data_IF_768338497672
#
_entry.id   IF_768338497672
#
_cell.length_a   1.000
_cell.length_b   1.000
_cell.length_c   1.000
_cell.angle_alpha   90.00
_cell.angle_beta   90.00
_cell.angle_gamma   90.00
#
_symmetry.space_group_name_H-M   'P 1'
#
loop_
_entity.id
_entity.type
_entity.pdbx_description
1 polymer ?
#
# COMPACT_ATOMS: atom_id res chain seq x y z
N UNK A 1 48.34 -35.19 11.53
CA UNK A 1 48.39 -34.11 10.25
C UNK A 1 47.88 -35.12 9.47
N UNK A 2 46.95 -35.00 8.55
CA UNK A 2 47.06 -35.74 7.69
C UNK A 2 48.40 -35.72 5.93
N UNK A 3 48.70 -36.62 5.90
CA UNK A 3 49.87 -36.45 4.83
C UNK A 3 49.15 -35.63 3.44
N UNK A 4 49.88 -34.38 3.40
CA UNK A 4 49.75 -33.92 2.14
C UNK A 4 50.43 -34.18 0.51
N UNK A 5 51.29 -35.54 0.71
CA UNK A 5 51.95 -35.99 -0.08
C UNK A 5 50.94 -36.90 -1.13
N UNK A 6 50.38 -37.31 -0.21
CA UNK A 6 49.17 -38.46 -1.43
C UNK A 6 47.25 -37.91 -1.71
N UNK A 7 47.62 -36.87 -1.71
CA UNK A 7 46.32 -36.18 -1.92
C UNK A 7 46.31 -36.17 -3.24
N UNK A 8 44.81 -36.55 -4.19
CA UNK A 8 45.18 -36.55 -5.71
C UNK A 8 44.58 -34.85 -5.73
N UNK A 9 44.93 -34.20 -6.92
CA UNK A 9 44.42 -33.09 -7.59
C UNK A 9 43.48 -32.77 -7.32
N UNK A 10 42.20 -33.76 -7.32
CA UNK A 10 40.80 -33.16 -6.88
C UNK A 10 40.48 -32.50 -5.72
N UNK A 11 40.98 -33.49 -4.73
CA UNK A 11 40.78 -33.39 -3.52
C UNK A 11 42.12 -32.57 -2.70
N UNK A 12 42.71 -32.34 -3.18
CA UNK A 12 43.75 -31.28 -2.56
C UNK A 12 42.99 -29.50 -2.85
N UNK A 13 42.58 -29.43 -4.40
CA UNK A 13 41.76 -28.53 -5.04
C UNK A 13 40.40 -28.11 -3.63
N UNK A 14 39.39 -29.27 -3.47
CA UNK A 14 38.38 -29.51 -2.48
C UNK A 14 38.76 -29.28 -1.48
N UNK A 15 40.22 -29.61 -0.75
CA UNK A 15 40.43 -29.14 0.93
C UNK A 15 40.75 -26.92 0.78
N UNK A 16 41.50 -27.34 -0.52
CA UNK A 16 42.22 -25.57 -0.63
C UNK A 16 40.72 -24.83 -0.66
N UNK A 17 39.84 -24.97 -1.39
CA UNK A 17 38.63 -24.25 -1.68
C UNK A 17 37.85 -24.27 -0.22
N UNK A 18 37.86 -25.71 0.72
CA UNK A 18 36.98 -25.53 1.58
C UNK A 18 37.74 -24.67 2.65
N UNK A 19 39.35 -24.26 2.92
CA UNK A 19 39.55 -23.70 3.95
C UNK A 19 39.97 -22.45 3.38
N UNK A 20 40.02 -21.82 2.45
CA UNK A 20 40.81 -20.42 1.88
C UNK A 20 40.17 -20.27 0.42
N UNK A 21 38.94 -21.07 -0.07
CA UNK A 21 37.92 -20.19 -0.84
C UNK A 21 37.00 -19.56 0.39
N UNK A 22 37.40 -17.78 -0.80
CA UNK A 22 36.45 -17.11 -0.40
C UNK A 22 35.07 -17.30 -0.83
N UNK A 23 34.51 -18.20 -1.38
CA UNK A 23 33.11 -18.51 -2.22
C UNK A 23 32.19 -18.03 -1.16
N UNK A 24 31.76 -16.86 -1.03
CA UNK A 24 30.44 -17.01 -0.90
C UNK A 24 29.42 -18.54 -1.14
N UNK A 25 29.04 -19.56 -0.09
CA UNK A 25 28.43 -20.62 -0.18
C UNK A 25 27.25 -19.81 -1.47
N UNK A 26 26.82 -20.66 -2.63
CA UNK A 26 25.26 -20.42 -2.52
C UNK A 26 24.24 -20.41 -2.02
N UNK A 27 24.03 -20.65 -0.87
CA UNK A 27 23.63 -21.19 0.28
C UNK A 27 23.33 -19.23 0.30
N UNK A 28 24.56 -18.83 0.92
CA UNK A 28 24.68 -17.34 0.95
C UNK A 28 24.49 -16.21 0.44
N UNK A 29 24.75 -16.09 -1.07
CA UNK A 29 23.89 -15.84 -2.19
C UNK A 29 22.00 -15.93 -2.07
N UNK A 30 21.83 -17.26 -1.70
CA UNK A 30 20.38 -17.39 -1.56
C UNK A 30 19.95 -16.48 -0.41
N UNK A 31 20.32 -16.82 0.42
CA UNK A 31 19.98 -15.53 2.02
C UNK A 31 20.11 -13.96 1.86
N UNK A 32 21.30 -13.68 1.16
CA UNK A 32 21.36 -12.35 0.99
C UNK A 32 20.31 -12.11 0.18
N UNK A 33 19.93 -12.64 -1.37
CA UNK A 33 19.19 -12.49 -2.01
C UNK A 33 17.40 -12.54 -1.40
N UNK A 34 17.38 -13.12 -0.73
CA UNK A 34 16.07 -13.45 -0.15
C UNK A 34 15.60 -12.80 1.08
N UNK A 35 16.66 -12.31 2.03
CA UNK A 35 16.40 -11.30 2.86
C UNK A 35 16.34 -10.26 2.47
N UNK A 36 17.07 -9.57 1.18
CA UNK A 36 16.99 -8.35 0.24
C UNK A 36 15.81 -7.50 0.97
N UNK A 37 16.12 -6.21 1.45
CA UNK A 37 15.08 -5.01 1.58
C UNK A 37 15.20 -3.39 1.38
N UNK A 38 14.73 -2.60 0.85
CA UNK A 38 14.92 -1.79 1.02
C UNK A 38 15.65 -0.98 2.08
N UNK A 39 16.90 -0.22 1.86
CA UNK A 39 17.26 0.47 3.13
C UNK A 39 16.65 1.69 3.10
N UNK A 40 17.09 2.09 4.35
CA UNK A 40 16.37 3.71 4.58
C UNK A 40 17.35 4.61 3.96
N UNK A 41 16.80 5.40 3.21
CA UNK A 41 17.20 6.89 1.96
C UNK A 41 17.57 6.17 0.62
N UNK A 42 17.80 4.54 0.67
CA UNK A 42 18.23 3.67 -0.51
C UNK A 42 17.68 4.10 -1.77
N UNK A 43 18.15 4.58 -2.90
CA UNK A 43 17.25 3.99 -4.06
C UNK A 43 16.22 3.28 -4.72
N UNK A 44 15.66 3.72 -5.45
CA UNK A 44 14.81 2.34 -6.08
C UNK A 44 15.83 1.89 -7.55
N UNK A 45 16.84 2.35 -8.42
CA UNK A 45 17.70 2.12 -8.88
C UNK A 45 18.82 1.07 -8.04
N UNK A 46 19.08 1.73 -7.04
CA UNK A 46 20.30 0.99 -6.38
C UNK A 46 19.93 -0.46 -5.92
N UNK A 47 18.71 -0.64 -5.22
CA UNK A 47 18.05 -1.54 -4.26
C UNK A 47 17.72 -2.64 -6.23
N UNK A 48 17.26 -2.28 -7.66
CA UNK A 48 17.16 -2.53 -8.57
C UNK A 48 18.30 -3.73 -8.89
N UNK A 49 19.17 -2.76 -8.80
CA UNK A 49 21.20 -3.26 -9.70
C UNK A 49 21.27 -4.42 -8.31
N UNK A 50 20.97 -3.98 -7.13
CA UNK A 50 21.44 -4.96 -6.20
C UNK A 50 20.83 -6.08 -6.18
N UNK A 51 19.32 -6.10 -6.09
CA UNK A 51 18.73 -7.34 -6.25
C UNK A 51 19.38 -8.28 -7.61
N UNK A 52 19.33 -7.85 -9.16
CA UNK A 52 19.73 -8.06 -10.33
C UNK A 52 20.86 -9.31 -9.83
N UNK A 53 21.93 -8.48 -9.37
CA UNK A 53 23.81 -8.85 -9.15
C UNK A 53 23.06 -10.22 -7.98
N UNK A 54 22.46 -10.27 -6.86
CA UNK A 54 22.27 -11.10 -6.10
C UNK A 54 21.32 -12.43 -7.15
N UNK A 55 20.64 -11.95 -7.87
CA UNK A 55 20.00 -13.26 -8.20
C UNK A 55 20.58 -14.05 -8.96
N UNK A 56 22.20 -13.27 -9.69
CA UNK A 56 22.60 -14.24 -10.92
C UNK A 56 23.20 -14.82 -9.69
N UNK A 57 23.97 -14.76 -9.04
CA UNK A 57 25.07 -15.00 -7.80
C UNK A 57 24.13 -15.92 -7.32
N UNK A 58 23.33 -15.63 -7.26
CA UNK A 58 22.14 -16.94 -6.38
C UNK A 58 21.60 -17.99 -7.17
N UNK A 59 21.24 -17.95 -8.54
CA UNK A 59 20.49 -18.46 -9.85
C UNK A 59 21.22 -18.78 -10.61
N UNK A 60 22.64 -18.87 -10.81
CA UNK A 60 23.34 -19.04 -11.98
C UNK A 60 22.81 -20.23 -12.97
N UNK A 61 22.29 -21.26 -12.16
CA UNK A 61 21.84 -22.21 -13.38
C UNK A 61 20.25 -22.15 -13.86
N UNK A 62 20.04 -21.03 -13.54
CA UNK A 62 18.29 -20.57 -14.43
C UNK A 62 18.39 -19.81 -15.28
N UNK A 63 18.04 -20.07 -16.59
CA UNK A 63 17.83 -19.24 -17.50
C UNK A 63 17.08 -17.87 -17.26
N UNK A 64 18.12 -16.75 -18.03
CA UNK A 64 17.56 -15.31 -17.67
C UNK A 64 16.58 -14.96 -17.40
N UNK A 65 15.27 -15.39 -18.44
CA UNK A 65 14.08 -14.85 -17.97
C UNK A 65 13.58 -15.62 -17.29
N UNK A 66 13.73 -16.70 -16.36
CA UNK A 66 13.22 -16.87 -15.59
C UNK A 66 14.15 -16.48 -14.06
N UNK A 67 15.25 -16.28 -13.73
CA UNK A 67 15.83 -14.97 -13.43
C UNK A 67 15.21 -13.70 -13.08
N UNK A 68 14.88 -13.51 -14.21
CA UNK A 68 14.13 -11.62 -14.34
C UNK A 68 13.08 -11.62 -13.51
N UNK A 69 12.24 -13.29 -13.56
CA UNK A 69 10.87 -12.96 -12.71
C UNK A 69 11.17 -13.26 -11.32
N UNK A 70 12.39 -14.27 -10.98
CA UNK A 70 12.75 -14.71 -9.40
C UNK A 70 12.96 -12.98 -9.03
N UNK A 71 13.90 -12.28 -9.87
CA UNK A 71 14.77 -10.48 -9.17
C UNK A 71 13.36 -9.52 -9.54
N UNK A 72 12.09 -9.91 -10.28
CA UNK A 72 11.57 -8.83 -9.87
C UNK A 72 10.62 -8.89 -9.15
N UNK A 73 10.29 -10.34 -8.37
CA UNK A 73 9.37 -11.05 -7.93
C UNK A 73 9.82 -10.11 -6.41
N UNK A 74 10.79 -10.67 -6.59
CA UNK A 74 12.07 -10.14 -5.34
C UNK A 74 12.17 -8.70 -4.79
N UNK A 75 12.36 -7.63 -6.04
CA UNK A 75 12.72 -6.59 -5.93
C UNK A 75 11.22 -5.94 -5.70
N UNK A 76 9.66 -6.69 -6.15
CA UNK A 76 8.65 -5.77 -5.50
C UNK A 76 8.25 -6.41 -4.20
N UNK A 77 8.63 -7.11 -3.38
CA UNK A 77 8.64 -7.85 -2.09
C UNK A 77 9.73 -6.74 -1.45
N UNK A 78 10.84 -6.56 -1.59
CA UNK A 78 11.55 -5.89 -1.38
C UNK A 78 11.74 -4.38 -0.89
N UNK A 79 10.52 -3.65 -1.54
CA UNK A 79 10.44 -2.51 -1.38
C UNK A 79 9.81 -1.91 0.14
N UNK A 80 10.34 -0.50 0.08
CA UNK A 80 9.82 -0.17 1.47
C UNK A 80 8.69 0.58 1.58
N UNK A 81 8.03 1.32 0.68
CA UNK A 81 7.12 1.92 -0.06
C UNK A 81 5.84 0.83 -0.04
N UNK A 82 4.94 0.85 0.96
CA UNK A 82 3.95 -0.17 1.03
C UNK A 82 2.58 0.29 -0.32
N UNK A 83 2.62 1.36 -0.86
CA UNK A 83 1.52 1.70 -1.61
C UNK A 83 2.43 1.52 -3.03
N UNK A 84 3.81 1.69 -3.23
CA UNK A 84 4.32 1.27 -4.48
C UNK A 84 4.28 -0.05 -4.41
N UNK A 85 4.62 -0.68 -3.69
CA UNK A 85 4.71 -2.40 -3.43
C UNK A 85 3.27 -2.75 -3.92
N UNK A 86 2.20 -2.36 -3.57
CA UNK A 86 1.01 -2.63 -3.86
C UNK A 86 0.47 -2.64 -5.06
N UNK A 87 0.76 -1.36 -5.59
CA UNK A 87 0.34 -1.30 -7.17
C UNK A 87 1.31 -2.57 -7.91
N UNK A 88 2.38 -2.45 -8.06
CA UNK A 88 3.33 -3.50 -8.62
C UNK A 88 2.42 -4.46 -8.59
N UNK A 89 2.39 -5.38 -7.62
CA UNK A 89 1.78 -6.44 -7.09
C UNK A 89 0.18 -6.79 -7.74
N UNK A 90 -0.46 -5.91 -8.05
CA UNK A 90 -2.08 -5.78 -8.74
C UNK A 90 -1.47 -5.27 -10.03
N UNK A 91 -0.80 -4.71 -10.78
CA UNK A 91 -0.11 -4.58 -12.05
C UNK A 91 0.48 -5.65 -12.90
N UNK A 92 1.18 -6.86 -12.03
CA UNK A 92 1.34 -8.25 -12.40
C UNK A 92 2.57 -8.29 -13.59
N UNK A 93 3.28 -7.11 -13.03
CA UNK A 93 4.48 -7.00 -13.61
C UNK A 93 5.85 -8.11 -13.23
N UNK A 94 5.91 -9.04 -14.61
CA UNK A 94 7.06 -10.19 -14.49
C UNK A 94 8.54 -9.63 -14.83
N UNK A 95 9.07 -8.46 -14.74
CA UNK A 95 10.25 -7.92 -15.82
C UNK A 95 11.06 -6.99 -14.73
N UNK A 96 12.02 -7.06 -13.79
CA UNK A 96 12.55 -6.58 -13.64
C UNK A 96 12.70 -5.00 -13.75
N UNK A 97 13.25 -4.47 -15.04
CA UNK A 97 13.71 -3.60 -15.68
C UNK A 97 12.34 -2.56 -15.56
N UNK A 98 10.82 -3.34 -16.08
CA UNK A 98 9.75 -2.68 -16.23
C UNK A 98 9.23 -2.76 -14.76
N UNK A 99 9.49 -3.11 -13.70
CA UNK A 99 9.16 -2.78 -12.33
C UNK A 99 9.83 -1.74 -11.97
N UNK A 100 11.23 -1.54 -12.08
CA UNK A 100 12.08 -0.69 -11.78
C UNK A 100 11.51 0.94 -12.03
N UNK A 101 11.45 0.97 -13.67
CA UNK A 101 11.00 1.97 -14.01
C UNK A 101 9.62 2.34 -13.16
N UNK A 102 8.25 1.52 -13.43
CA UNK A 102 7.82 1.86 -12.85
C UNK A 102 7.21 2.29 -11.46
N UNK A 103 8.28 1.70 -10.61
CA UNK A 103 8.62 2.04 -8.99
C UNK A 103 8.92 3.53 -9.61
N UNK A 104 9.60 3.83 -10.03
CA UNK A 104 10.41 5.32 -10.44
C UNK A 104 9.14 6.06 -10.76
N UNK A 105 7.83 5.71 -11.44
CA UNK A 105 6.92 6.73 -11.99
C UNK A 105 6.10 6.58 -11.34
N UNK A 106 5.30 5.95 -10.19
CA UNK A 106 4.32 6.01 -9.17
C UNK A 106 5.18 7.03 -7.97
N UNK A 107 6.42 6.88 -7.29
CA UNK A 107 7.32 7.49 -6.58
C UNK A 107 7.08 9.09 -6.84
N UNK A 108 7.29 9.40 -8.29
CA UNK A 108 7.32 10.78 -8.88
C UNK A 108 5.80 11.36 -8.27
N UNK A 109 4.93 10.95 -9.33
CA UNK A 109 3.78 10.81 -9.50
C UNK A 109 3.23 11.37 -7.91
N UNK A 110 3.45 10.76 -7.06
CA UNK A 110 3.04 10.67 -5.27
C UNK A 110 4.01 11.94 -4.96
N UNK A 111 4.77 12.28 -4.89
CA UNK A 111 5.72 13.06 -4.77
C UNK A 111 5.30 14.64 -5.04
N UNK A 112 4.93 14.47 -6.06
CA UNK A 112 4.14 16.11 -7.20
C UNK A 112 3.03 16.15 -6.41
N UNK A 113 2.15 15.00 -5.73
CA UNK A 113 0.53 15.31 -5.63
C UNK A 113 0.69 15.30 -4.42
N UNK A 114 2.20 15.22 -3.15
CA UNK A 114 1.47 15.81 -1.80
C UNK A 114 2.48 17.72 -2.03
N UNK A 115 2.99 18.31 -3.62
CA UNK A 115 2.96 19.60 -3.77
C UNK A 115 1.90 20.36 -3.78
N UNK A 116 0.72 20.03 -4.63
CA UNK A 116 -0.45 20.52 -4.47
C UNK A 116 -1.32 20.58 -3.64
N UNK A 117 -0.90 19.99 -2.52
CA UNK A 117 -1.58 20.05 -1.13
C UNK A 117 -1.13 21.31 -0.38
N UNK A 118 0.00 21.67 -0.63
CA UNK A 118 0.78 22.41 0.52
C UNK A 118 0.29 24.12 0.13
N UNK A 119 -0.41 23.94 -1.25
CA UNK A 119 -0.62 25.57 -2.01
C UNK A 119 -2.10 25.73 -1.04
N UNK A 120 -2.51 24.54 -0.70
CA UNK A 120 -4.60 24.75 -0.36
C UNK A 120 -4.44 24.91 1.24
N UNK A 121 -3.74 25.86 1.80
CA UNK A 121 -3.69 26.40 3.50
C UNK A 121 -5.05 27.59 3.18
N UNK A 122 -5.74 26.83 2.17
CA UNK A 122 -7.44 27.89 2.10
C UNK A 122 -7.65 27.77 3.80
N UNK A 123 -8.26 29.19 4.50
CA UNK A 123 -8.42 28.67 5.90
C UNK A 123 -10.10 28.23 6.30
N UNK A 124 -9.78 27.20 7.15
CA UNK A 124 -10.56 26.20 7.48
C UNK A 124 -11.78 27.41 8.26
N UNK A 125 -12.44 28.46 7.66
CA UNK A 125 -13.58 28.56 8.27
C UNK A 125 -14.14 28.06 8.46
N UNK A 126 -14.56 27.54 10.01
CA UNK A 126 -15.85 26.76 10.45
C UNK A 126 -17.25 27.18 9.69
N UNK A 127 -17.48 26.75 7.87
CA UNK A 127 -18.64 26.79 8.23
C UNK A 127 -19.57 25.52 8.86
N UNK A 128 -20.23 25.51 9.45
CA UNK A 128 -21.17 24.69 9.97
C UNK A 128 -22.16 24.03 8.58
N UNK A 129 -22.53 23.02 9.17
CA UNK A 129 -23.09 21.73 8.06
C UNK A 129 -24.32 22.20 7.29
N UNK A 130 -24.88 23.05 6.58
CA UNK A 130 -25.84 22.74 6.10
C UNK A 130 -26.41 21.72 5.43
N UNK A 131 -27.51 21.14 6.14
CA UNK A 131 -28.36 20.26 5.55
C UNK A 131 -28.67 20.40 3.74
N UNK A 132 -28.24 19.34 3.08
CA UNK A 132 -28.46 19.49 1.92
C UNK A 132 -30.30 18.87 1.83
N UNK A 133 -30.92 19.40 1.64
CA UNK A 133 -32.59 19.62 1.39
C UNK A 133 -32.99 19.34 0.12
N UNK A 134 -32.96 17.81 -0.29
CA UNK A 134 -33.66 17.46 -1.57
C UNK A 134 -34.40 18.21 -1.93
N UNK A 135 -34.61 19.29 -2.54
CA UNK A 135 -35.89 20.05 -3.01
C UNK A 135 -36.28 18.91 -4.41
N UNK A 136 -37.96 18.46 -4.06
CA UNK A 136 -38.49 18.17 -4.35
C UNK A 136 -39.26 19.03 -5.53
N UNK A 137 -38.74 18.83 -7.16
CA UNK A 137 -39.80 20.14 -8.00
C UNK A 137 -40.82 19.21 -8.16
N UNK A 138 -41.98 19.91 -7.73
CA UNK A 138 -43.18 19.83 -8.74
C UNK A 138 -43.51 20.85 -9.92
N UNK A 139 -43.75 20.10 -11.03
CA UNK A 139 -44.06 20.20 -12.22
C UNK A 139 -45.51 19.78 -12.38
N UNK A 140 -46.44 20.94 -12.52
CA UNK A 140 -47.89 20.80 -13.04
C UNK A 140 -47.92 20.91 -14.57
N UNK A 141 -48.91 20.69 -15.11
CA UNK A 141 -49.11 20.21 -16.12
C UNK A 141 -49.62 21.61 -17.62
N UNK A 142 -49.43 21.24 -18.80
CA UNK A 142 -50.10 21.20 -19.63
C UNK A 142 -50.25 20.77 -21.32
N UNK A 143 -49.88 19.64 -21.97
CA UNK A 143 -50.84 19.50 -23.09
C UNK A 143 -49.81 20.29 -24.72
N UNK A 144 -49.43 19.37 -25.54
CA UNK A 144 -50.63 18.48 -26.42
C UNK A 144 -49.97 17.67 -27.22
N UNK A 145 -50.46 16.72 -27.40
CA UNK A 145 -50.26 15.86 -28.45
C UNK A 145 -49.22 15.02 -29.55
N UNK A 146 -48.87 13.94 -29.95
CA UNK A 146 -49.89 12.53 -30.10
C UNK A 146 -48.48 11.68 -30.29
N UNK A 147 -49.36 10.48 -30.72
CA UNK A 147 -48.68 9.08 -31.22
C UNK A 147 -47.58 8.07 -30.39
N UNK A 148 -48.31 7.11 -29.75
CA UNK A 148 -48.06 5.59 -29.79
C UNK A 148 -46.56 4.93 -30.41
N UNK A 149 -46.08 4.25 -28.96
CA UNK A 149 -46.11 2.73 -29.03
C UNK A 149 -45.92 2.40 -27.89
N UNK A 150 -46.79 1.36 -27.16
CA UNK A 150 -46.97 0.64 -26.09
C UNK A 150 -45.73 -0.33 -26.12
N UNK A 151 -44.75 -0.23 -24.71
CA UNK A 151 -44.32 -1.91 -23.90
C UNK A 151 -44.24 -1.62 -22.44
N UNK A 152 -45.63 -2.13 -22.30
CA UNK A 152 -45.84 -2.53 -21.29
C UNK A 152 -44.47 -3.82 -20.53
N UNK A 153 -44.18 -3.53 -19.24
CA UNK A 153 -43.49 -4.41 -18.43
C UNK A 153 -43.65 -4.00 -17.04
N UNK A 154 -44.14 -4.65 -16.50
CA UNK A 154 -44.69 -4.50 -14.41
C UNK A 154 -43.08 -4.86 -13.90
N UNK A 155 -42.81 -3.63 -12.80
CA UNK A 155 -42.06 -4.05 -11.85
C UNK A 155 -42.77 -4.17 -11.13
N UNK A 156 -42.59 -5.88 -10.31
CA UNK A 156 -43.09 -6.38 -9.26
C UNK A 156 -41.80 -6.78 -8.84
N UNK A 157 -42.01 -6.47 -7.18
CA UNK A 157 -41.02 -6.49 -6.25
C UNK A 157 -39.96 -7.25 -5.86
N UNK A 158 -38.42 -7.01 -5.77
CA UNK A 158 -37.42 -7.38 -4.77
C UNK A 158 -37.38 -6.83 -3.32
N UNK A 159 -37.62 -7.64 -2.54
CA UNK A 159 -38.00 -7.28 -1.31
C UNK A 159 -35.98 -7.95 -0.89
N UNK A 160 -35.46 -6.76 -0.25
CA UNK A 160 -33.81 -6.93 -0.34
C UNK A 160 -33.88 -7.15 1.78
N UNK A 161 -33.39 -8.37 2.12
CA UNK A 161 -33.96 -8.98 3.22
C UNK A 161 -32.09 -8.13 3.87
N UNK A 162 -32.82 -7.47 4.73
CA UNK A 162 -31.44 -7.17 5.89
C UNK A 162 -30.48 -8.11 6.51
N UNK A 163 -29.79 -8.32 6.02
CA UNK A 163 -28.43 -9.04 7.18
C UNK A 163 -27.33 -8.46 7.38
N UNK A 164 -27.30 -7.81 8.20
CA UNK A 164 -26.34 -6.45 8.82
C UNK A 164 -24.75 -7.87 9.26
N UNK A 165 -24.14 -7.20 8.74
CA UNK A 165 -22.84 -7.85 9.55
C UNK A 165 -22.21 -7.18 10.61
N UNK A 166 -22.10 -8.11 11.96
CA UNK A 166 -22.40 -7.10 13.21
C UNK A 166 -20.54 -6.87 13.23
N UNK A 167 -20.14 -5.61 12.64
CA UNK A 167 -18.73 -5.10 13.05
C UNK A 167 -19.12 -4.66 14.83
N UNK A 168 -18.86 -5.78 15.95
CA UNK A 168 -18.99 -5.20 17.24
C UNK A 168 -17.86 -4.41 17.22
N UNK A 169 -18.21 -3.29 17.53
CA UNK A 169 -17.62 -2.20 18.00
C UNK A 169 -17.47 -2.28 19.87
N UNK A 170 -15.60 -2.17 19.79
CA UNK A 170 -14.72 -1.76 20.93
C UNK A 170 -15.78 -0.26 21.08
N UNK A 171 -16.48 -0.06 21.51
CA UNK A 171 -17.21 1.06 21.99
C UNK A 171 -16.04 0.99 23.64
N UNK A 172 -14.76 1.60 24.22
CA UNK A 172 -14.82 1.80 25.38
C UNK A 172 -15.47 3.37 25.63
N UNK A 173 -16.27 2.81 26.88
CA UNK A 173 -16.98 3.69 27.76
C UNK A 173 -15.65 4.81 28.10
N UNK A 174 -15.74 5.81 27.73
CA UNK A 174 -15.11 6.69 28.09
C UNK A 174 -16.14 7.38 28.39
N UNK A 175 -16.47 7.45 29.65
CA UNK A 175 -17.80 8.61 29.55
C UNK A 175 -16.72 10.66 29.46
N UNK A 176 -17.44 11.01 29.03
CA UNK A 176 -17.40 12.70 28.50
C UNK A 176 -17.36 13.44 29.72
N UNK A 177 -16.38 13.46 30.10
CA UNK A 177 -16.31 14.11 31.50
C UNK A 177 -16.04 15.99 31.07
N UNK A 178 -16.78 16.37 31.56
CA UNK A 178 -16.13 17.81 31.36
C UNK A 178 -14.76 18.66 31.91
N UNK A 179 -13.99 19.20 31.42
CA UNK A 179 -12.69 19.21 32.05
C UNK A 179 -12.59 20.99 32.83
N UNK A 180 -14.30 21.27 32.52
CA UNK A 180 -13.98 22.51 33.72
C UNK A 180 -14.91 22.29 34.88
N UNK A 181 -15.56 21.72 34.97
CA UNK A 181 -16.61 21.09 36.06
C UNK A 181 -16.39 19.63 36.73
N UNK A 182 -15.55 18.47 35.68
CA UNK A 182 -15.35 17.69 36.05
C UNK A 182 -16.57 16.58 36.43
N UNK A 183 -17.89 16.66 35.64
CA UNK A 183 -19.15 16.13 35.61
C UNK A 183 -19.57 15.18 33.95
N UNK A 184 -19.63 14.05 34.57
CA UNK A 184 -19.96 13.54 32.92
C UNK A 184 -21.43 14.11 32.12
N UNK A 185 -21.42 13.30 31.17
CA UNK A 185 -22.50 13.59 29.98
C UNK A 185 -22.43 15.70 29.35
N UNK A 186 -21.33 16.23 29.47
CA UNK A 186 -20.81 17.42 28.72
C UNK A 186 -19.76 17.87 28.82
N UNK A 187 -19.37 18.59 27.41
CA UNK A 187 -17.76 18.70 27.48
C UNK A 187 -18.11 20.47 27.83
N UNK A 188 -16.45 20.61 28.26
CA UNK A 188 -16.06 22.10 28.74
C UNK A 188 -17.14 23.24 28.12
N UNK A 189 -17.50 23.03 26.67
CA UNK A 189 -17.86 23.83 25.34
C UNK A 189 -19.44 24.02 26.04
N UNK A 190 -20.09 22.82 26.81
CA UNK A 190 -21.44 23.16 27.18
C UNK A 190 -21.22 22.99 28.73
N UNK A 191 -20.51 23.45 28.97
CA UNK A 191 -20.48 23.38 30.96
C UNK A 191 -21.70 24.49 31.21
N UNK A 192 -22.42 23.92 32.34
CA UNK A 192 -23.67 25.40 32.69
C UNK A 192 -22.44 26.31 33.77
N UNK A 193 -21.47 25.98 34.00
CA UNK A 193 -20.83 27.20 35.14
C UNK A 193 -20.22 28.25 34.25
N UNK A 194 -20.55 28.29 32.78
CA UNK A 194 -19.40 29.19 32.09
C UNK A 194 -19.90 30.18 31.84
N UNK A 195 -19.63 31.09 32.84
CA UNK A 195 -20.24 32.22 32.46
C UNK A 195 -19.40 32.89 31.14
N UNK A 196 -20.37 33.56 30.10
CA UNK A 196 -19.70 33.77 29.22
C UNK A 196 -19.94 35.56 29.50
N UNK A 197 -18.27 35.78 29.60
CA UNK A 197 -18.09 37.27 29.56
C UNK A 197 -18.80 37.88 28.52
N UNK A 198 -19.44 38.80 28.57
CA UNK A 198 -19.81 39.72 27.69
C UNK A 198 -19.41 41.08 27.84
N UNK A 199 -18.40 41.44 26.99
CA UNK A 199 -18.10 42.85 26.34
C UNK A 199 -19.04 43.34 25.20
#
# INVERSE_FOLDING_TARGET
MQNLETLRFEELKSKLEMRFGETQSLQGYYSQFTSRRQKFGESIASLGSDVERLSQSAYPECPDIVRDKIACAQFVSALSDGFVKRTLQMEGITSLRVAIERAKTIKLIQENSFQHRNENNFSREGKKGENFRFKKEEKDQDKDADKDKEKKFNKNGFKKSEKGIDFKKFRKENGKECWECGKEGHFRSECPGRTKNAE
#
